data_IF_602700789660
#
_entry.id   IF_602700789660
#
_cell.length_a   1.000
_cell.length_b   1.000
_cell.length_c   1.000
_cell.angle_alpha   90.00
_cell.angle_beta   90.00
_cell.angle_gamma   90.00
#
_symmetry.space_group_name_H-M   'P 1'
#
loop_
_entity.id
_entity.type
_entity.pdbx_description
1 polymer ?
#
# COMPACT_ATOMS: atom_id res chain seq x y z
N UNK A 1 10.04 -2.49 -17.76
CA UNK A 1 10.06 -0.70 -17.33
C UNK A 1 9.11 -0.17 -18.77
N UNK A 2 7.88 0.31 -18.61
CA UNK A 2 7.33 0.74 -19.80
C UNK A 2 7.81 2.15 -20.13
N UNK A 3 8.30 1.84 -21.60
CA UNK A 3 9.16 3.10 -22.55
C UNK A 3 8.38 4.54 -22.26
N UNK A 4 6.88 4.48 -21.76
CA UNK A 4 6.19 5.71 -21.63
C UNK A 4 6.57 6.17 -20.09
N UNK A 5 6.66 5.53 -19.21
CA UNK A 5 7.31 5.92 -17.74
C UNK A 5 8.72 6.51 -17.89
N UNK A 6 9.80 6.17 -18.50
CA UNK A 6 10.94 6.92 -19.09
C UNK A 6 10.76 7.98 -19.49
N UNK A 7 9.76 8.51 -20.41
CA UNK A 7 9.59 9.73 -20.79
C UNK A 7 8.79 10.61 -19.57
N UNK A 8 8.52 10.59 -18.62
CA UNK A 8 7.95 10.81 -17.48
C UNK A 8 9.01 11.17 -16.24
N UNK A 9 10.00 10.58 -15.90
CA UNK A 9 10.87 10.60 -15.34
C UNK A 9 11.97 11.62 -15.34
N UNK A 10 12.09 12.19 -16.47
CA UNK A 10 13.54 13.60 -16.46
C UNK A 10 12.13 14.70 -16.34
N UNK A 11 10.90 14.66 -16.13
CA UNK A 11 10.45 15.74 -15.06
C UNK A 11 10.10 15.44 -13.88
N UNK A 12 9.57 14.36 -13.27
CA UNK A 12 10.20 14.05 -11.84
C UNK A 12 11.42 14.12 -11.35
N UNK A 13 12.42 14.25 -12.21
CA UNK A 13 13.85 14.69 -11.96
C UNK A 13 13.72 15.72 -11.31
N UNK A 14 13.25 16.99 -11.47
CA UNK A 14 13.45 18.26 -11.30
C UNK A 14 12.82 18.58 -10.01
N UNK A 15 12.17 17.68 -9.20
CA UNK A 15 11.45 17.75 -7.98
C UNK A 15 12.21 16.59 -6.71
N UNK A 16 13.75 16.51 -6.68
CA UNK A 16 14.52 15.67 -6.49
C UNK A 16 14.31 15.64 -5.21
N UNK A 17 14.60 17.13 -4.33
CA UNK A 17 13.90 17.38 -2.69
C UNK A 17 12.70 16.58 -2.41
N UNK A 18 11.23 17.30 -3.48
CA UNK A 18 10.24 16.13 -3.14
C UNK A 18 10.37 14.03 -2.99
N UNK A 19 10.84 14.16 -4.08
CA UNK A 19 11.00 12.65 -3.72
C UNK A 19 12.15 12.25 -2.30
N UNK A 20 13.25 12.71 -2.41
CA UNK A 20 14.03 12.48 -1.35
C UNK A 20 13.45 12.63 0.00
N UNK A 21 12.69 13.55 0.45
CA UNK A 21 11.37 13.28 1.49
C UNK A 21 10.59 12.45 1.62
N UNK A 22 10.01 12.13 0.15
CA UNK A 22 9.32 11.36 0.24
C UNK A 22 9.61 9.79 0.92
N UNK A 23 10.91 9.24 0.18
CA UNK A 23 11.50 8.38 0.83
C UNK A 23 11.85 8.52 2.43
N UNK A 24 12.10 9.32 3.00
CA UNK A 24 12.76 9.54 4.29
C UNK A 24 11.58 9.66 5.09
N UNK A 25 10.22 10.19 4.66
CA UNK A 25 9.30 9.44 5.50
C UNK A 25 8.32 9.15 5.34
N UNK A 26 8.62 7.85 4.36
CA UNK A 26 8.21 6.69 4.59
C UNK A 26 9.08 5.36 4.86
N UNK A 27 10.14 6.09 4.92
CA UNK A 27 11.56 4.99 5.70
C UNK A 27 10.85 5.61 7.08
N UNK A 28 10.77 6.57 7.55
CA UNK A 28 9.97 7.34 9.10
C UNK A 28 9.10 6.53 9.71
N UNK A 29 7.97 6.52 8.28
CA UNK A 29 6.79 5.91 9.10
C UNK A 29 6.77 4.35 8.88
N UNK A 30 7.64 3.89 8.17
CA UNK A 30 7.64 2.38 8.32
C UNK A 30 8.29 1.40 9.34
N UNK A 31 9.36 2.47 10.04
CA UNK A 31 9.47 2.22 10.98
C UNK A 31 9.23 2.36 12.15
N UNK A 32 8.58 3.82 12.65
CA UNK A 32 7.46 4.08 13.42
C UNK A 32 6.04 3.09 13.44
N UNK A 33 5.76 2.76 12.59
CA UNK A 33 4.77 1.42 12.44
C UNK A 33 4.92 0.39 12.93
N UNK A 34 6.24 -0.01 12.65
CA UNK A 34 6.43 -1.48 13.46
C UNK A 34 6.38 -1.63 14.61
N UNK A 35 7.60 -0.01 15.16
CA UNK A 35 7.63 0.33 16.45
C UNK A 35 6.42 0.25 17.37
N UNK A 36 5.23 0.73 16.77
CA UNK A 36 4.14 0.89 17.58
C UNK A 36 3.56 -0.47 17.78
N UNK A 37 3.71 -1.01 16.99
CA UNK A 37 3.35 -2.68 17.26
C UNK A 37 4.29 -3.07 18.82
N UNK A 38 5.64 -3.03 18.82
CA UNK A 38 6.70 -3.43 19.29
C UNK A 38 6.22 -3.03 20.72
N UNK A 39 5.91 -1.99 21.00
CA UNK A 39 5.75 -0.80 22.01
C UNK A 39 4.33 -1.43 22.52
N UNK A 40 3.61 -2.54 22.08
CA UNK A 40 2.39 -3.53 22.80
C UNK A 40 3.17 -4.55 23.94
N UNK A 41 4.55 -4.22 23.82
CA UNK A 41 5.30 -6.18 24.50
C UNK A 41 4.98 -5.13 25.52
N UNK A 42 6.10 -4.28 26.22
CA UNK A 42 6.06 -4.11 27.72
C UNK A 42 4.87 -3.34 28.45
N UNK A 43 3.94 -3.18 27.32
CA UNK A 43 2.29 -2.72 27.86
C UNK A 43 1.57 -4.17 28.59
N UNK A 44 1.65 -5.39 27.66
CA UNK A 44 1.20 -6.73 28.31
C UNK A 44 2.04 -7.19 29.30
N UNK A 45 3.43 -6.72 29.25
CA UNK A 45 4.42 -7.06 30.25
C UNK A 45 3.66 -6.67 32.02
N UNK A 46 3.17 -4.99 31.61
CA UNK A 46 3.01 -4.91 32.60
C UNK A 46 1.70 -5.02 33.27
N UNK A 47 0.73 -5.35 31.97
CA UNK A 47 -0.57 -5.49 32.25
C UNK A 47 -0.54 -6.50 33.11
N UNK A 48 -0.18 -8.45 32.91
CA UNK A 48 0.22 -9.79 33.12
C UNK A 48 0.97 -9.81 34.27
N UNK A 49 1.97 -8.67 34.78
CA UNK A 49 2.79 -8.65 35.60
C UNK A 49 3.64 -9.90 35.41
N UNK A 50 4.04 -9.76 34.13
CA UNK A 50 5.63 -10.54 33.68
C UNK A 50 6.44 -9.38 33.20
N UNK A 51 6.46 -8.70 33.44
CA UNK A 51 7.43 -7.30 33.46
C UNK A 51 9.12 -7.98 34.09
N UNK A 52 10.00 -8.31 32.93
CA UNK A 52 11.39 -8.38 34.05
C UNK A 52 11.80 -7.32 34.83
N UNK A 53 11.91 -7.53 35.80
CA UNK A 53 12.69 -6.56 37.25
C UNK A 53 13.93 -6.45 37.07
N UNK A 54 14.42 -4.99 35.73
CA UNK A 54 15.68 -4.75 35.84
C UNK A 54 15.91 -3.67 37.02
N UNK A 55 16.32 -3.60 38.40
CA UNK A 55 16.79 -2.87 39.36
C UNK A 55 17.94 -2.38 39.05
N UNK A 56 19.26 -2.67 38.24
CA UNK A 56 20.40 -1.43 37.88
C UNK A 56 20.28 -0.74 36.63
N UNK A 57 20.71 0.28 36.98
CA UNK A 57 21.01 0.87 35.58
C UNK A 57 21.61 0.41 34.71
N UNK A 58 20.44 -0.15 33.27
CA UNK A 58 21.66 -0.58 32.12
C UNK A 58 22.93 0.49 31.75
N UNK A 59 24.01 0.03 31.35
CA UNK A 59 25.04 0.91 30.59
C UNK A 59 25.59 0.59 29.46
N UNK A 60 25.65 1.18 28.58
CA UNK A 60 25.79 1.34 26.79
C UNK A 60 26.84 1.08 27.18
N UNK A 61 27.40 -0.53 26.68
CA UNK A 61 28.45 -0.95 26.59
C UNK A 61 29.16 -0.53 25.34
N UNK A 62 28.76 -1.08 24.28
CA UNK A 62 28.41 -1.27 22.83
C UNK A 62 27.55 -0.16 21.65
N UNK A 63 28.33 0.05 20.81
CA UNK A 63 27.38 0.51 19.61
C UNK A 63 25.76 -0.30 19.31
N UNK A 64 26.91 -1.87 19.18
CA UNK A 64 25.84 -2.68 18.79
C UNK A 64 24.90 -3.47 19.72
N UNK A 65 24.54 -2.61 20.66
CA UNK A 65 23.68 -3.13 22.31
C UNK A 65 22.93 -2.48 22.09
N UNK A 66 22.89 -1.14 21.26
CA UNK A 66 21.63 0.16 21.24
C UNK A 66 20.27 -0.44 21.26
N UNK A 67 19.78 -1.41 20.77
CA UNK A 67 18.70 -2.41 20.75
C UNK A 67 18.26 -2.61 22.28
N UNK A 68 19.17 -3.60 22.42
CA UNK A 68 19.01 -4.24 23.99
C UNK A 68 18.89 -3.22 24.60
N UNK A 69 20.01 -2.44 25.02
CA UNK A 69 19.97 -0.95 25.59
C UNK A 69 19.06 -0.24 25.74
N UNK A 70 18.50 0.10 24.72
CA UNK A 70 17.13 0.81 25.26
C UNK A 70 15.85 0.41 25.59
N UNK A 71 15.96 -1.28 25.34
CA UNK A 71 14.83 -1.94 25.87
C UNK A 71 15.25 -2.70 27.13
N UNK A 72 16.10 -2.47 27.85
CA UNK A 72 16.19 -2.96 29.33
C UNK A 72 16.63 -1.75 29.86
N UNK A 73 17.13 -0.30 29.16
CA UNK A 73 16.55 0.99 29.65
C UNK A 73 14.91 1.42 30.30
N UNK A 74 14.02 0.83 29.37
CA UNK A 74 12.66 0.91 29.29
C UNK A 74 12.37 -0.32 30.11
N UNK A 75 12.85 -1.09 30.67
CA UNK A 75 12.38 -1.65 31.79
C UNK A 75 12.37 -1.53 33.08
N UNK A 76 13.92 -0.83 33.12
CA UNK A 76 14.70 -0.11 34.42
C UNK A 76 13.25 0.82 34.68
N UNK A 77 13.08 2.09 33.70
CA UNK A 77 12.30 2.81 33.92
C UNK A 77 10.61 2.09 34.45
N UNK A 78 10.47 1.33 33.65
CA UNK A 78 9.27 0.54 33.85
C UNK A 78 9.00 -0.09 35.43
N UNK A 79 9.86 -0.76 35.97
CA UNK A 79 10.43 -1.09 37.33
C UNK A 79 10.38 -0.40 38.32
N UNK A 80 11.24 0.93 37.81
CA UNK A 80 11.48 1.97 39.24
C UNK A 80 10.07 2.75 39.27
N UNK A 81 9.30 3.25 38.24
CA UNK A 81 8.09 3.74 38.58
C UNK A 81 7.03 2.58 39.16
N UNK A 82 6.79 1.40 38.73
CA UNK A 82 6.03 0.17 39.99
C UNK A 82 6.52 0.06 41.10
N UNK A 83 7.59 0.62 41.46
CA UNK A 83 8.21 0.17 42.83
C UNK A 83 7.92 1.58 43.85
N UNK A 84 8.07 2.92 42.93
CA UNK A 84 7.88 4.15 44.05
C UNK A 84 6.73 4.90 43.98
N UNK A 85 5.66 4.64 42.64
CA UNK A 85 4.36 5.00 42.31
C UNK A 85 3.00 3.99 42.31
N UNK A 86 3.64 2.94 41.88
CA UNK A 86 2.63 1.70 41.72
C UNK A 86 2.06 1.43 40.08
N UNK A 87 2.20 0.25 39.68
CA UNK A 87 1.85 -0.18 38.08
C UNK A 87 0.86 0.45 37.35
N UNK A 88 0.19 1.48 38.12
CA UNK A 88 -0.71 2.24 37.35
C UNK A 88 -0.12 3.22 36.62
N UNK A 89 1.08 4.38 37.17
CA UNK A 89 2.33 4.68 36.17
C UNK A 89 2.86 4.12 35.37
N UNK A 90 3.39 3.29 35.83
CA UNK A 90 4.03 2.67 34.43
C UNK A 90 3.08 2.17 33.38
N UNK A 91 2.01 2.05 33.47
CA UNK A 91 1.04 1.63 32.51
C UNK A 91 1.02 2.83 31.50
N UNK A 92 0.59 3.79 32.56
CA UNK A 92 0.49 5.48 32.00
C UNK A 92 1.53 5.49 31.11
N UNK A 93 3.11 5.58 31.37
CA UNK A 93 4.47 5.55 30.47
C UNK A 93 4.50 5.14 29.78
N UNK A 94 3.64 3.33 29.79
CA UNK A 94 3.75 2.76 28.00
C UNK A 94 3.02 3.23 27.14
N UNK A 95 1.41 3.13 27.81
CA UNK A 95 0.11 4.36 26.97
C UNK A 95 0.69 5.39 26.15
N UNK A 96 1.68 5.81 27.03
CA UNK A 96 1.78 7.33 26.58
C UNK A 96 2.77 7.06 25.29
N UNK A 97 3.89 6.56 25.57
CA UNK A 97 4.63 5.54 24.72
C UNK A 97 4.03 5.36 23.18
N UNK A 98 3.07 4.59 23.26
CA UNK A 98 2.14 3.96 22.07
C UNK A 98 1.58 4.96 21.32
N UNK A 99 0.76 5.78 22.16
CA UNK A 99 0.37 7.19 21.59
C UNK A 99 1.24 7.94 20.91
N UNK A 100 2.48 8.25 21.54
CA UNK A 100 3.64 8.57 20.73
C UNK A 100 4.30 8.50 19.30
N UNK A 101 4.44 7.08 19.66
CA UNK A 101 4.92 6.21 18.08
C UNK A 101 3.46 6.31 17.06
N UNK A 102 2.32 5.99 17.75
CA UNK A 102 1.10 6.29 16.52
C UNK A 102 1.00 7.66 16.29
N UNK A 103 1.52 8.80 16.93
CA UNK A 103 1.12 9.88 16.85
C UNK A 103 2.53 10.28 15.22
N UNK A 104 3.62 9.89 15.81
CA UNK A 104 4.92 10.02 14.79
C UNK A 104 4.89 9.09 13.52
N UNK A 105 4.26 7.98 13.64
CA UNK A 105 3.96 6.96 12.06
C UNK A 105 3.03 8.24 11.97
N UNK A 106 2.06 8.66 11.77
CA UNK A 106 0.60 9.44 11.14
C UNK A 106 1.01 10.85 10.83
N UNK A 107 2.43 11.59 11.54
CA UNK A 107 3.11 12.41 11.15
C UNK A 107 3.55 12.49 9.81
N UNK A 108 4.83 11.55 9.78
CA UNK A 108 5.36 11.29 9.14
C UNK A 108 4.55 10.15 7.38
N UNK A 109 3.42 9.44 8.11
CA UNK A 109 2.51 9.62 6.56
C UNK A 109 2.25 10.73 5.96
N UNK A 110 1.70 11.49 6.70
CA UNK A 110 0.85 12.84 5.78
C UNK A 110 2.26 14.04 5.42
N UNK A 111 3.32 13.67 6.15
CA UNK A 111 4.48 14.91 5.43
C UNK A 111 4.95 13.97 4.24
N UNK A 112 4.94 12.36 3.93
CA UNK A 112 5.27 11.43 2.96
C UNK A 112 4.44 11.93 1.41
N UNK A 113 2.63 12.20 2.13
CA UNK A 113 2.01 12.04 1.19
C UNK A 113 1.80 13.72 0.46
N UNK A 114 2.24 14.24 1.67
CA UNK A 114 2.20 16.00 1.34
C UNK A 114 3.02 16.26 0.23
N UNK A 115 4.80 15.77 0.12
CA UNK A 115 5.73 15.55 -0.87
C UNK A 115 5.32 14.68 -1.63
N UNK A 116 4.75 14.14 -2.02
CA UNK A 116 4.41 13.18 -3.02
C UNK A 116 3.18 13.96 -3.75
N UNK A 117 2.16 14.76 -3.17
CA UNK A 117 1.13 15.66 -3.67
C UNK A 117 1.94 16.80 -4.36
N UNK A 118 3.16 17.22 -3.78
CA UNK A 118 3.54 18.52 -4.60
C UNK A 118 4.36 17.59 -5.38
N UNK A 119 4.69 16.73 -5.59
CA UNK A 119 5.68 15.67 -7.08
C UNK A 119 4.72 15.87 -7.90
N UNK A 120 3.84 15.33 -7.45
CA UNK A 120 2.14 14.88 -8.90
C UNK A 120 2.16 16.36 -8.97
N UNK A 121 1.72 17.17 -8.84
CA UNK A 121 1.02 18.58 -9.22
C UNK A 121 2.32 19.20 -9.97
N UNK A 122 3.78 19.21 -9.41
CA UNK A 122 4.75 19.85 -10.25
C UNK A 122 5.30 19.29 -11.51
N UNK A 123 5.18 18.02 -11.72
CA UNK A 123 4.62 17.12 -12.91
C UNK A 123 4.14 17.13 -13.58
N UNK A 124 2.88 17.56 -13.69
CA UNK A 124 1.34 17.44 -13.73
C UNK A 124 1.55 19.12 -14.75
N UNK A 125 1.87 19.77 -14.07
CA UNK A 125 2.03 21.52 -14.42
C UNK A 125 3.07 21.64 -15.79
N UNK A 126 4.84 21.27 -15.35
CA UNK A 126 5.65 21.10 -16.43
C UNK A 126 4.98 20.42 -17.41
N UNK A 127 4.30 19.22 -17.53
CA UNK A 127 3.99 18.63 -18.39
C UNK A 127 3.06 19.23 -19.44
N UNK A 128 1.59 19.84 -18.66
CA UNK A 128 1.08 20.76 -19.50
C UNK A 128 1.77 22.11 -20.41
N UNK A 129 2.24 22.60 -19.01
CA UNK A 129 3.22 23.89 -20.18
C UNK A 129 4.44 23.23 -21.17
N UNK A 130 4.69 22.04 -21.53
CA UNK A 130 5.56 21.46 -22.33
C UNK A 130 4.71 21.21 -23.40
N UNK A 131 3.53 20.96 -23.48
CA UNK A 131 3.00 20.75 -24.35
C UNK A 131 2.33 21.92 -25.21
N UNK A 132 1.74 22.84 -24.30
CA UNK A 132 0.92 23.90 -24.75
C UNK A 132 2.42 24.62 -25.39
N UNK A 133 3.46 24.28 -25.08
CA UNK A 133 4.77 25.66 -25.92
C UNK A 133 4.85 24.22 -27.15
N UNK A 134 4.75 23.32 -27.07
CA UNK A 134 4.82 22.90 -28.58
C UNK A 134 3.26 22.67 -29.23
N UNK A 135 2.71 23.34 -28.65
CA UNK A 135 1.20 23.07 -29.17
C UNK A 135 1.29 24.71 -30.10
N UNK A 136 1.90 25.69 -29.31
CA UNK A 136 1.99 27.18 -29.70
C UNK A 136 3.15 27.17 -31.01
N UNK A 137 4.05 26.37 -31.05
CA UNK A 137 5.05 26.17 -31.91
C UNK A 137 4.84 25.65 -33.35
N UNK A 138 3.58 24.99 -33.06
CA UNK A 138 3.09 24.13 -34.76
C UNK A 138 2.51 25.22 -35.49
N UNK A 139 2.65 24.53 -36.94
CA UNK A 139 2.33 25.91 -38.16
C UNK A 139 0.70 25.92 -38.04
N UNK A 140 -0.13 26.87 -38.39
CA UNK A 140 -1.31 27.16 -38.52
C UNK A 140 -1.62 25.93 -39.56
N UNK A 141 -0.88 25.39 -40.68
CA UNK A 141 -1.88 24.13 -41.62
C UNK A 141 -1.91 23.17 -40.40
N UNK A 142 -0.83 22.87 -39.50
CA UNK A 142 -1.91 21.55 -38.64
C UNK A 142 -2.95 21.65 -37.71
N UNK A 143 -3.68 23.15 -37.48
CA UNK A 143 -4.41 22.96 -37.25
C UNK A 143 -5.94 23.06 -37.79
N UNK A 144 -6.96 21.65 -37.62
CA UNK A 144 -7.85 21.34 -38.27
C UNK A 144 -9.32 21.37 -36.77
N UNK A 145 -10.35 21.90 -37.06
CA UNK A 145 -11.23 21.55 -36.12
C UNK A 145 -11.09 20.19 -35.39
N UNK A 146 -11.04 19.08 -35.92
CA UNK A 146 -10.88 17.72 -35.68
C UNK A 146 -9.90 17.51 -34.86
N UNK A 147 -8.43 18.44 -34.90
CA UNK A 147 -7.27 18.22 -34.41
C UNK A 147 -6.90 18.98 -33.08
N UNK A 148 -7.74 20.11 -33.11
CA UNK A 148 -7.83 21.15 -31.94
C UNK A 148 -9.15 20.11 -30.73
N UNK A 149 -9.85 19.57 -31.12
CA UNK A 149 -10.38 18.98 -30.20
C UNK A 149 -9.67 17.74 -29.39
N UNK A 150 -8.81 17.12 -29.90
CA UNK A 150 -7.80 16.05 -29.78
C UNK A 150 -6.96 16.48 -28.99
N UNK A 151 -6.47 17.81 -29.50
CA UNK A 151 -5.27 18.62 -28.44
C UNK A 151 -5.87 18.46 -27.23
N UNK A 152 -6.98 19.35 -27.27
CA UNK A 152 -7.41 19.65 -25.92
C UNK A 152 -8.08 18.25 -25.10
N UNK A 153 -8.52 17.32 -25.41
CA UNK A 153 -8.65 15.85 -25.22
C UNK A 153 -7.25 15.48 -24.18
N UNK A 154 -6.67 15.83 -25.00
CA UNK A 154 -4.91 14.98 -24.37
C UNK A 154 -3.96 15.75 -23.35
N UNK A 155 -4.36 17.28 -23.35
CA UNK A 155 -3.72 18.29 -22.72
C UNK A 155 -4.67 18.20 -21.14
N UNK A 156 -5.81 17.72 -21.29
CA UNK A 156 -7.00 18.07 -20.11
C UNK A 156 -7.20 16.60 -19.43
N UNK A 157 -7.26 15.80 -20.64
CA UNK A 157 -7.73 14.56 -19.79
C UNK A 157 -6.39 13.23 -19.53
N UNK A 158 -5.95 13.12 -20.56
CA UNK A 158 -4.85 11.81 -20.79
C UNK A 158 -3.97 12.30 -19.76
N UNK A 159 -3.26 13.77 -19.84
CA UNK A 159 -2.26 14.14 -19.14
C UNK A 159 -2.37 13.95 -17.40
N UNK A 160 -3.77 13.97 -17.17
CA UNK A 160 -4.36 13.14 -15.88
C UNK A 160 -4.61 12.22 -15.64
N UNK A 161 -4.52 11.24 -16.40
CA UNK A 161 -4.81 9.97 -16.28
C UNK A 161 -3.07 9.37 -16.49
N UNK A 162 -2.32 9.54 -16.88
CA UNK A 162 -0.64 9.68 -16.74
C UNK A 162 -0.25 10.13 -15.68
N UNK A 163 -0.31 11.21 -15.10
CA UNK A 163 -0.26 11.66 -13.36
C UNK A 163 -0.79 10.46 -12.59
N UNK A 164 -2.28 10.13 -12.61
CA UNK A 164 -2.62 8.94 -11.38
C UNK A 164 -1.94 7.99 -11.58
N UNK A 165 -1.79 7.16 -12.38
CA UNK A 165 -0.91 6.01 -13.13
C UNK A 165 0.38 6.12 -12.49
N UNK A 166 0.85 6.82 -12.69
CA UNK A 166 2.26 7.06 -12.75
C UNK A 166 2.40 6.99 -11.39
N UNK A 167 1.99 7.64 -10.53
CA UNK A 167 2.26 8.32 -9.21
C UNK A 167 1.58 7.36 -8.36
N UNK A 168 0.76 6.81 -9.06
CA UNK A 168 -0.30 5.22 -7.39
C UNK A 168 1.11 4.37 -7.65
N UNK A 169 1.77 4.10 -8.97
CA UNK A 169 2.93 2.96 -8.76
C UNK A 169 4.11 3.70 -8.14
N UNK A 170 4.43 4.98 -8.08
CA UNK A 170 5.60 5.17 -7.79
C UNK A 170 5.15 5.43 -5.48
N UNK A 171 3.87 5.57 -5.35
CA UNK A 171 3.39 5.03 -3.68
C UNK A 171 3.44 3.75 -3.49
N UNK A 172 3.12 2.67 -4.24
CA UNK A 172 3.27 1.24 -4.28
C UNK A 172 4.58 0.59 -3.87
N UNK A 173 5.58 1.29 -4.70
CA UNK A 173 7.21 1.22 -5.31
C UNK A 173 7.34 1.05 -3.80
N UNK A 174 7.83 2.39 -3.19
CA UNK A 174 8.05 3.26 -2.32
C UNK A 174 7.75 2.62 -0.83
N UNK A 175 6.62 2.96 -0.40
CA UNK A 175 5.98 2.78 0.96
C UNK A 175 5.72 1.66 1.24
N UNK A 176 5.31 0.61 0.31
CA UNK A 176 5.02 -0.90 1.08
C UNK A 176 5.91 -1.95 0.78
N UNK A 177 7.35 -1.76 0.34
CA UNK A 177 8.35 -2.80 0.13
C UNK A 177 8.86 -1.81 1.61
N UNK A 178 8.89 -0.95 2.19
CA UNK A 178 9.50 -0.12 3.29
C UNK A 178 9.44 -0.90 4.55
N UNK A 179 7.73 -0.75 4.33
CA UNK A 179 6.55 -1.08 5.47
C UNK A 179 6.77 -2.85 5.51
N UNK A 180 6.85 -3.66 4.56
CA UNK A 180 7.36 -5.04 4.38
C UNK A 180 8.79 -5.70 5.56
N UNK A 181 9.43 -4.85 4.88
CA UNK A 181 10.69 -4.81 5.12
C UNK A 181 11.07 -4.75 6.79
N UNK A 182 10.03 -3.39 6.98
CA UNK A 182 10.85 -3.30 8.49
C UNK A 182 10.03 -4.39 9.63
N UNK A 183 8.77 -4.65 9.36
CA UNK A 183 8.14 -5.26 9.80
C UNK A 183 8.44 -7.14 9.59
N UNK A 184 8.73 -7.66 8.88
CA UNK A 184 9.72 -8.77 8.16
C UNK A 184 10.83 -8.54 9.37
N UNK A 185 11.91 -7.55 9.29
CA UNK A 185 12.74 -7.48 10.51
C UNK A 185 12.43 -7.66 11.50
N UNK A 186 11.37 -6.99 11.99
CA UNK A 186 10.67 -6.96 13.08
C UNK A 186 10.32 -8.53 13.51
N UNK A 187 9.56 -9.11 12.90
CA UNK A 187 9.55 -10.32 12.85
C UNK A 187 10.48 -11.77 13.15
N UNK A 188 11.25 -11.47 12.46
CA UNK A 188 12.52 -11.96 12.57
C UNK A 188 13.20 -12.27 13.61
N UNK A 189 13.40 -10.96 14.57
CA UNK A 189 13.53 -10.47 15.76
C UNK A 189 13.11 -11.26 17.09
N UNK A 190 11.73 -11.14 16.49
CA UNK A 190 10.55 -11.68 17.98
C UNK A 190 10.79 -13.34 17.85
N UNK A 191 10.34 -14.17 16.26
CA UNK A 191 10.47 -15.61 16.38
C UNK A 191 10.78 -15.86 15.14
N UNK A 192 12.34 -15.99 14.27
CA UNK A 192 12.45 -17.02 13.35
C UNK A 192 11.80 -17.46 13.09
N UNK A 193 11.25 -19.03 13.99
CA UNK A 193 10.42 -20.06 13.88
C UNK A 193 8.91 -19.65 13.22
N UNK A 194 8.05 -18.73 13.82
CA UNK A 194 7.26 -18.15 13.22
C UNK A 194 7.51 -17.67 11.89
N UNK A 195 8.01 -16.84 11.68
CA UNK A 195 8.44 -16.13 10.63
C UNK A 195 8.47 -17.07 9.61
N UNK A 196 9.53 -17.90 9.62
CA UNK A 196 9.85 -18.96 8.68
C UNK A 196 8.34 -19.74 7.43
N UNK A 197 7.21 -19.69 9.02
CA UNK A 197 6.29 -20.43 9.06
C UNK A 197 4.88 -19.39 8.37
N UNK A 198 5.33 -18.18 8.27
CA UNK A 198 4.69 -16.99 7.57
C UNK A 198 4.76 -17.49 5.88
N UNK A 199 6.31 -17.31 5.88
CA UNK A 199 6.92 -17.05 4.87
C UNK A 199 6.74 -18.40 3.38
N UNK A 200 6.04 -19.30 4.09
CA UNK A 200 5.27 -20.62 3.52
C UNK A 200 3.79 -19.89 2.78
N UNK A 201 2.86 -19.63 4.02
CA UNK A 201 2.20 -19.05 3.58
C UNK A 201 1.77 -18.00 2.64
N UNK A 202 2.55 -17.03 2.49
CA UNK A 202 2.92 -15.69 1.42
C UNK A 202 2.72 -16.29 0.46
N UNK A 203 3.33 -17.12 -0.29
CA UNK A 203 3.13 -17.55 -1.76
C UNK A 203 1.68 -18.49 -2.21
N UNK A 204 1.51 -19.19 -1.00
CA UNK A 204 0.64 -19.38 -1.00
C UNK A 204 -1.20 -18.43 -1.61
N UNK A 205 -1.05 -17.65 -0.78
CA UNK A 205 -1.81 -16.48 -0.68
C UNK A 205 -1.59 -15.50 -2.17
N UNK A 206 -0.43 -15.64 -2.26
CA UNK A 206 -0.30 -14.70 -3.24
C UNK A 206 -0.43 -15.09 -4.57
N UNK A 207 -0.30 -16.71 -4.70
CA UNK A 207 -0.45 -17.45 -6.58
C UNK A 207 -2.41 -17.62 -6.08
N UNK A 208 -3.45 -17.34 -5.29
CA UNK A 208 -4.49 -17.49 -5.35
C UNK A 208 -5.42 -15.95 -5.97
N UNK A 209 -4.32 -15.36 -5.26
CA UNK A 209 -4.60 -13.95 -5.79
C UNK A 209 -4.35 -13.56 -7.08
N UNK A 210 -2.92 -13.87 -7.70
CA UNK A 210 -2.61 -13.77 -9.05
C UNK A 210 -3.58 -14.16 -10.00
N UNK A 211 -4.18 -15.42 -9.41
CA UNK A 211 -4.68 -16.16 -10.27
C UNK A 211 -6.48 -15.33 -10.74
N UNK A 212 -6.79 -14.35 -10.26
CA UNK A 212 -7.99 -13.55 -9.76
C UNK A 212 -7.28 -12.25 -10.55
N UNK A 213 -6.11 -11.68 -10.31
CA UNK A 213 -5.67 -10.59 -11.58
C UNK A 213 -5.69 -11.37 -12.92
N UNK A 214 -4.94 -12.15 -12.91
CA UNK A 214 -4.74 -12.91 -14.66
C UNK A 214 -5.88 -12.82 -15.19
N UNK A 215 -7.34 -13.17 -14.37
CA UNK A 215 -8.40 -13.31 -15.16
C UNK A 215 -9.08 -11.57 -14.98
N UNK A 216 -9.01 -10.86 -14.42
CA UNK A 216 -9.19 -9.28 -14.45
C UNK A 216 -8.80 -8.72 -15.29
N UNK A 217 -7.24 -8.84 -15.50
CA UNK A 217 -6.65 -7.82 -16.87
C UNK A 217 -7.07 -8.86 -17.90
N UNK A 218 -7.59 -10.28 -18.65
CA UNK A 218 -7.73 -10.33 -19.70
C UNK A 218 -9.21 -9.97 -20.00
N UNK A 219 -10.22 -9.78 -19.07
CA UNK A 219 -11.47 -9.00 -18.99
C UNK A 219 -11.45 -7.44 -19.60
N UNK A 220 -10.48 -6.59 -18.79
CA UNK A 220 -10.56 -5.60 -18.94
C UNK A 220 -10.05 -5.07 -20.18
N UNK A 221 -8.90 -5.88 -20.52
CA UNK A 221 -8.37 -5.98 -22.32
C UNK A 221 -9.30 -6.47 -23.10
N UNK A 222 -10.24 -6.96 -22.78
CA UNK A 222 -11.66 -7.52 -23.64
C UNK A 222 -12.73 -6.27 -23.51
N UNK A 223 -12.71 -5.27 -22.60
CA UNK A 223 -13.50 -4.10 -22.01
C UNK A 223 -13.33 -3.04 -22.85
N UNK A 224 -11.84 -2.84 -23.05
CA UNK A 224 -10.82 -1.28 -23.39
C UNK A 224 -11.20 -1.86 -25.41
N UNK A 225 -11.08 -2.90 -25.53
CA UNK A 225 -11.42 -3.04 -27.08
C UNK A 225 -12.90 -3.16 -27.38
N UNK A 226 -14.15 -3.11 -26.86
CA UNK A 226 -15.11 -3.12 -26.91
C UNK A 226 -15.78 -1.87 -26.74
N UNK A 227 -14.73 -1.22 -25.31
CA UNK A 227 -15.47 0.82 -25.55
C UNK A 227 -14.72 1.02 -26.99
N UNK A 228 -13.52 0.44 -27.45
CA UNK A 228 -13.15 1.14 -29.10
C UNK A 228 -13.92 1.21 -29.90
N UNK A 229 -14.36 -0.18 -29.78
CA UNK A 229 -15.84 -0.03 -31.04
C UNK A 229 -16.80 0.68 -30.91
N UNK A 230 -17.45 1.06 -29.40
CA UNK A 230 -18.11 1.50 -29.28
C UNK A 230 -18.08 3.04 -29.98
N UNK A 231 -17.08 3.33 -29.29
CA UNK A 231 -16.47 5.22 -30.13
C UNK A 231 -16.99 5.22 -31.55
N UNK A 232 -15.93 3.94 -31.79
CA UNK A 232 -16.12 3.69 -33.31
C UNK A 232 -17.89 3.91 -33.71
N UNK A 233 -18.89 3.23 -33.67
CA UNK A 233 -19.77 3.09 -34.12
C UNK A 233 -20.45 4.75 -33.51
N UNK A 234 -20.05 5.28 -32.62
CA UNK A 234 -20.45 6.70 -32.40
C UNK A 234 -19.89 7.57 -33.27
N UNK A 235 -18.46 7.41 -33.92
CA UNK A 235 -18.06 7.81 -34.87
C UNK A 235 -18.41 7.92 -36.17
N UNK A 236 -18.79 6.75 -36.67
CA UNK A 236 -19.72 6.27 -38.11
C UNK A 236 -20.90 7.02 -38.11
N UNK A 237 -21.67 6.91 -36.96
CA UNK A 237 -22.64 7.57 -36.99
C UNK A 237 -23.00 8.84 -37.07
N UNK A 238 -22.46 9.51 -35.94
CA UNK A 238 -22.30 11.45 -36.04
C UNK A 238 -21.76 11.62 -37.28
N UNK A 239 -20.60 11.31 -37.87
CA UNK A 239 -19.42 11.45 -38.92
C UNK A 239 -20.73 11.40 -40.38
N UNK A 240 -21.80 10.48 -40.13
CA UNK A 240 -22.62 10.15 -41.65
C UNK A 240 -24.17 10.67 -41.43
N UNK A 241 -24.07 11.08 -40.08
CA UNK A 241 -25.63 11.08 -39.81
C UNK A 241 -26.30 11.76 -41.03
N UNK A 242 -26.54 12.35 -41.79
CA UNK A 242 -26.66 12.96 -43.40
C UNK A 242 -27.12 12.01 -44.10
N UNK A 243 -26.72 10.86 -44.07
CA UNK A 243 -26.29 9.52 -45.32
C UNK A 243 -27.56 9.03 -44.03
N UNK A 244 -27.30 8.52 -42.60
CA UNK A 244 -28.34 7.78 -41.79
C UNK A 244 -29.40 8.01 -42.01
N UNK A 245 -29.96 9.55 -41.94
CA UNK A 245 -30.75 9.94 -41.90
C UNK A 245 -32.03 10.05 -43.10
N UNK A 246 -31.09 10.61 -44.19
CA UNK A 246 -31.51 9.70 -45.67
C UNK A 246 -32.33 8.55 -46.07
N UNK A 247 -31.16 7.32 -45.52
CA UNK A 247 -32.00 5.95 -45.78
C UNK A 247 -32.88 5.56 -44.60
N UNK A 248 -33.14 6.58 -43.51
CA UNK A 248 -34.04 5.76 -42.37
C UNK A 248 -33.50 4.79 -41.99
N UNK A 249 -31.94 4.83 -41.47
CA UNK A 249 -31.51 3.95 -40.97
C UNK A 249 -30.96 4.17 -39.52
N UNK A 250 -31.73 5.01 -38.85
CA UNK A 250 -31.43 5.13 -37.55
C UNK A 250 -31.89 3.63 -36.73
N UNK A 251 -32.45 2.99 -37.09
CA UNK A 251 -32.86 1.42 -36.09
C UNK A 251 -31.70 0.92 -36.31
N UNK A 252 -31.07 1.06 -37.29
CA UNK A 252 -29.61 -0.14 -37.53
C UNK A 252 -28.40 0.31 -37.15
N UNK A 253 -28.32 1.65 -37.15
CA UNK A 253 -27.38 2.13 -35.97
C UNK A 253 -27.70 1.82 -34.59
N UNK A 254 -28.83 2.26 -34.24
CA UNK A 254 -29.29 2.60 -32.69
C UNK A 254 -29.45 0.78 -31.86
N UNK A 255 -29.92 -0.30 -33.23
CA UNK A 255 -29.17 -1.72 -32.44
C UNK A 255 -27.94 -2.17 -32.46
N UNK A 256 -26.95 -1.18 -33.60
CA UNK A 256 -25.33 -1.63 -33.11
C UNK A 256 -24.89 -1.40 -32.03
N UNK A 257 -25.41 0.38 -31.73
CA UNK A 257 -24.86 0.34 -30.37
C UNK A 257 -25.16 -0.28 -29.34
N UNK A 258 -27.01 -0.34 -29.30
CA UNK A 258 -27.38 -1.00 -28.29
C UNK A 258 -26.56 -2.35 -27.89
N UNK A 259 -25.88 -3.15 -29.20
CA UNK A 259 -25.47 -4.30 -28.68
C UNK A 259 -24.10 -4.14 -28.43
N UNK A 260 -23.24 -3.09 -28.63
CA UNK A 260 -21.99 -2.96 -28.26
C UNK A 260 -22.06 -2.56 -26.29
N UNK A 261 -23.12 -1.22 -26.82
CA UNK A 261 -23.08 -1.06 -24.98
C UNK A 261 -23.52 -2.22 -23.68
N UNK A 262 -24.90 -3.28 -24.44
CA UNK A 262 -24.84 -4.52 -23.55
C UNK A 262 -23.56 -5.08 -23.37
N UNK A 263 -23.12 -5.36 -24.63
CA UNK A 263 -21.58 -6.49 -24.25
C UNK A 263 -20.63 -5.96 -23.34
N UNK A 264 -20.71 -4.41 -23.85
CA UNK A 264 -19.48 -3.59 -22.48
C UNK A 264 -20.26 -3.47 -21.35
N UNK A 265 -21.69 -3.29 -21.12
CA UNK A 265 -21.86 -3.58 -19.76
C UNK A 265 -21.67 -4.93 -19.08
N UNK A 266 -21.60 -6.48 -19.53
CA UNK A 266 -21.65 -7.54 -19.49
C UNK A 266 -20.30 -7.43 -19.35
N UNK A 267 -19.43 -7.01 -20.04
CA UNK A 267 -17.83 -7.52 -19.54
C UNK A 267 -17.40 -6.21 -18.58
N UNK A 268 -18.40 -5.26 -18.14
CA UNK A 268 -17.63 -4.52 -16.77
C UNK A 268 -18.35 -4.66 -15.37
N UNK A 269 -19.94 -5.19 -15.43
CA UNK A 269 -20.09 -5.82 -14.57
C UNK A 269 -19.44 -7.28 -14.12
N UNK A 270 -18.41 -8.47 -15.09
CA UNK A 270 -17.86 -9.29 -14.58
C UNK A 270 -16.60 -9.13 -14.20
N UNK A 271 -15.59 -7.82 -14.56
CA UNK A 271 -14.64 -7.30 -14.00
C UNK A 271 -15.20 -6.59 -12.38
N UNK A 272 -16.09 -5.76 -12.55
CA UNK A 272 -16.35 -5.16 -11.22
C UNK A 272 -16.65 -6.00 -10.16
N UNK A 273 -17.49 -7.78 -10.31
CA UNK A 273 -17.80 -8.93 -9.66
C UNK A 273 -16.35 -9.31 -9.22
N UNK A 274 -14.93 -9.33 -9.97
CA UNK A 274 -13.95 -10.06 -9.54
C UNK A 274 -13.34 -8.78 -8.63
N UNK A 275 -13.21 -7.78 -8.84
CA UNK A 275 -12.93 -6.66 -7.95
C UNK A 275 -13.20 -6.73 -6.69
N UNK A 276 -14.50 -6.58 -6.61
CA UNK A 276 -15.26 -6.57 -5.40
C UNK A 276 -14.70 -8.16 -4.14
N UNK A 277 -14.21 -8.91 -5.23
CA UNK A 277 -14.14 -10.41 -4.93
C UNK A 277 -12.66 -10.75 -4.23
N UNK A 278 -11.72 -9.59 -4.70
CA UNK A 278 -10.42 -9.68 -4.21
C UNK A 278 -10.50 -9.54 -2.86
N UNK A 279 -10.58 -8.10 -2.72
CA UNK A 279 -10.80 -8.01 -1.05
C UNK A 279 -11.46 -8.54 0.06
N UNK A 280 -12.44 -9.04 0.02
CA UNK A 280 -12.82 -10.34 0.94
C UNK A 280 -12.11 -11.47 0.85
N UNK A 281 -11.57 -11.95 -0.69
CA UNK A 281 -10.66 -13.10 -0.81
C UNK A 281 -9.06 -12.92 -0.05
N UNK A 282 -9.08 -11.50 -0.07
CA UNK A 282 -7.45 -11.36 0.71
C UNK A 282 -7.66 -11.11 2.34
N UNK A 283 -9.09 -10.53 2.84
CA UNK A 283 -8.97 -10.43 3.84
C UNK A 283 -9.25 -11.85 4.06
N UNK A 284 -10.19 -12.82 3.85
CA UNK A 284 -10.02 -14.43 4.42
C UNK A 284 -8.67 -15.06 4.25
N UNK A 285 -7.95 -15.12 3.30
CA UNK A 285 -6.79 -15.83 3.71
C UNK A 285 -6.05 -15.43 4.32
N UNK A 286 -5.91 -13.83 5.00
CA UNK A 286 -5.20 -12.96 5.85
C UNK A 286 -6.05 -13.30 7.01
N UNK A 287 -6.87 -13.94 7.41
CA UNK A 287 -7.42 -14.55 8.70
C UNK A 287 -7.36 -15.51 8.89
N UNK A 288 -7.16 -16.55 7.68
CA UNK A 288 -6.65 -17.97 8.14
C UNK A 288 -5.25 -17.86 8.27
N UNK A 289 -4.17 -17.55 7.49
CA UNK A 289 -3.12 -17.33 8.40
C UNK A 289 -2.82 -16.78 9.40
N UNK A 290 -3.32 -16.30 10.03
CA UNK A 290 -3.55 -15.81 11.85
C UNK A 290 -3.89 -16.87 12.32
N UNK A 291 -5.46 -17.50 12.17
CA UNK A 291 -5.68 -18.49 13.04
C UNK A 291 -4.73 -19.75 12.74
N UNK A 292 -4.00 -19.91 11.76
CA UNK A 292 -3.04 -21.40 11.70
C UNK A 292 -1.54 -20.91 12.42
N UNK A 293 -1.43 -19.43 12.58
CA UNK A 293 -0.22 -18.51 13.55
C UNK A 293 -0.79 -18.58 15.06
N UNK A 294 -2.10 -18.42 15.19
CA UNK A 294 -2.24 -18.31 16.75
C UNK A 294 -2.61 -20.06 17.14
N UNK A 295 -2.78 -21.25 16.34
CA UNK A 295 -2.48 -22.41 17.08
C UNK A 295 -0.93 -22.70 16.78
N UNK A 296 -0.34 -22.04 16.02
CA UNK A 296 1.39 -22.73 15.98
C UNK A 296 2.21 -22.79 16.94
N UNK A 297 1.71 -20.81 16.78
CA UNK A 297 2.24 -20.31 17.50
C UNK A 297 1.86 -20.07 19.44
N UNK A 298 0.61 -20.48 19.43
CA UNK A 298 -0.18 -20.59 20.65
C UNK A 298 0.34 -21.83 21.71
N UNK A 299 1.12 -22.79 20.81
CA UNK A 299 1.51 -24.55 21.02
C UNK A 299 2.85 -24.22 21.79
N UNK A 300 3.76 -22.99 20.87
CA UNK A 300 5.19 -22.21 21.33
C UNK A 300 4.95 -21.49 22.94
N UNK A 301 4.16 -21.24 23.15
CA UNK A 301 3.85 -20.52 23.82
C UNK A 301 3.08 -21.43 25.41
N UNK A 302 2.38 -22.28 25.16
CA UNK A 302 1.33 -22.68 25.95
C UNK A 302 2.55 -24.09 26.35
N UNK A 303 3.07 -24.86 25.59
CA UNK A 303 3.04 -26.35 25.48
C UNK A 303 4.78 -26.17 25.11
N UNK A 304 4.85 -25.54 24.32
CA UNK A 304 6.94 -25.90 23.90
C UNK A 304 7.72 -25.00 25.17
N UNK A 305 8.50 -25.86 25.71
CA UNK A 305 9.36 -25.05 26.64
C UNK A 305 10.61 -24.97 26.82
N UNK A 306 11.90 -24.31 26.67
CA UNK A 306 13.40 -24.32 27.40
C UNK A 306 13.49 -25.60 27.85
N UNK A 307 14.48 -26.11 28.59
CA UNK A 307 15.27 -26.78 29.28
C UNK A 307 14.90 -26.67 30.76
N UNK A 308 14.70 -25.30 31.02
CA UNK A 308 14.66 -24.60 32.31
C UNK A 308 13.41 -24.72 32.84
N UNK A 309 12.32 -24.86 31.69
CA UNK A 309 10.76 -24.49 32.11
C UNK A 309 10.38 -23.55 31.39
N UNK A 310 11.07 -22.47 31.09
CA UNK A 310 10.58 -21.39 30.14
C UNK A 310 9.99 -21.85 29.13
N UNK A 311 8.75 -20.51 28.76
CA UNK A 311 8.02 -20.83 27.64
C UNK A 311 8.85 -20.52 26.01
N UNK A 312 8.74 -21.60 25.13
CA UNK A 312 9.59 -21.15 24.03
C UNK A 312 9.32 -19.39 23.11
N UNK A 313 8.23 -19.06 23.35
CA UNK A 313 7.36 -17.96 23.37
C UNK A 313 6.89 -16.89 24.49
N UNK A 314 7.71 -15.83 24.71
CA UNK A 314 6.09 -15.35 25.79
C UNK A 314 5.26 -14.79 25.09
N UNK A 315 4.13 -14.67 26.24
CA UNK A 315 3.00 -14.36 25.41
C UNK A 315 2.81 -12.54 24.88
N UNK A 316 3.65 -11.61 25.85
CA UNK A 316 3.50 -10.58 24.97
C UNK A 316 3.90 -10.55 23.46
N UNK A 317 5.33 -11.13 23.46
CA UNK A 317 6.14 -10.99 22.50
C UNK A 317 4.87 -11.82 21.30
N UNK A 318 3.98 -12.92 21.65
CA UNK A 318 3.41 -13.52 20.70
C UNK A 318 2.41 -12.45 20.49
N UNK A 319 1.36 -11.79 21.36
CA UNK A 319 0.51 -10.75 20.94
C UNK A 319 1.37 -10.13 19.90
N UNK A 320 2.04 -9.36 20.18
CA UNK A 320 2.54 -8.33 19.16
C UNK A 320 3.20 -9.30 17.81
N UNK A 321 3.67 -10.01 17.75
CA UNK A 321 3.94 -10.71 16.61
C UNK A 321 2.29 -11.26 15.64
N UNK A 322 1.35 -11.42 16.20
CA UNK A 322 0.36 -11.12 15.64
C UNK A 322 0.16 -10.19 15.62
N UNK A 323 0.18 -8.77 15.83
CA UNK A 323 -0.16 -7.38 15.70
C UNK A 323 0.85 -7.12 14.19
N UNK A 324 1.94 -7.39 14.30
CA UNK A 324 2.56 -7.04 12.76
C UNK A 324 2.66 -8.45 11.70
N UNK A 325 2.20 -9.37 12.09
CA UNK A 325 1.84 -10.43 11.57
C UNK A 325 0.23 -9.73 10.33
N UNK A 326 -0.78 -9.01 11.01
CA UNK A 326 -1.53 -8.41 10.52
C UNK A 326 -1.40 -7.53 9.53
N UNK A 327 -0.26 -6.55 10.15
CA UNK A 327 -0.02 -4.97 9.56
C UNK A 327 0.61 -5.65 8.37
N UNK A 328 0.98 -6.35 7.93
CA UNK A 328 1.69 -7.11 6.80
C UNK A 328 0.68 -7.52 5.42
N UNK A 329 -0.51 -7.32 5.88
CA UNK A 329 -1.38 -8.22 4.99
C UNK A 329 -1.97 -6.96 4.47
N UNK A 330 -2.18 -5.46 4.56
CA UNK A 330 -2.04 -4.32 4.14
C UNK A 330 -1.47 -4.03 2.58
N UNK A 331 -0.02 -4.16 3.03
CA UNK A 331 1.07 -4.05 1.78
C UNK A 331 1.16 -4.94 0.86
N UNK A 332 0.79 -6.06 1.69
CA UNK A 332 0.97 -7.42 0.55
C UNK A 332 -0.15 -7.54 -0.37
N UNK A 333 -1.37 -6.96 0.11
CA UNK A 333 -1.80 -7.05 -1.18
C UNK A 333 -2.42 -5.47 -1.48
N UNK A 334 -1.28 -4.72 -1.54
CA UNK A 334 -1.36 -3.68 -2.33
C UNK A 334 -0.36 -3.87 -3.30
N UNK A 335 0.76 -4.72 -2.93
CA UNK A 335 1.73 -5.20 -4.18
C UNK A 335 1.38 -6.16 -4.98
N UNK A 336 0.37 -7.05 -4.34
CA UNK A 336 -0.28 -8.13 -5.86
C UNK A 336 -1.50 -7.27 -6.52
#
# INVERSE_FOLDING_TARGET
>A
MDENLKKIIPFALKYKKDIVMNVIYNILYALFSTLSFIALIPMLDVLFKDAEKIVKEPKLTSIWEITSYGNDYLYFYITKLTNENGAQYALLLVVSIIITTFLLKNIFNYLALNHLMLLKNGVLRDLRNKMFDKIISLPISYYSEKRKGDMMARMLGDVNEVRNSFFNILELVIKEPMTILFTIGAMIVISFKLTLFVFIFIPISGFIISKIGKSLKAKSKRAQDENGYLISVVEETLGGLKVVKSYNAEGTFTNKFNSSIQRLYRLTNSIGRKNNLSSPMSEFMGIVVIAILLWYGGNMVLVETFADGSPLLEGSKFIAYMGLAYNILTPAKAIS
#
